data_IF_745970559172
#
_entry.id   IF_745970559172
#
_cell.length_a   1.000
_cell.length_b   1.000
_cell.length_c   1.000
_cell.angle_alpha   90.00
_cell.angle_beta   90.00
_cell.angle_gamma   90.00
#
_symmetry.space_group_name_H-M   'P 1'
#
loop_
_entity.id
_entity.type
_entity.pdbx_description
1 polymer ?
#
# COMPACT_ATOMS: atom_id res chain seq x y z
N UNK A 1 0.50 -14.81 -9.42
CA UNK A 1 1.65 -15.41 -9.00
C UNK A 1 1.14 -15.65 -7.90
N UNK A 2 1.35 -16.96 -6.98
CA UNK A 2 0.94 -16.44 -5.59
C UNK A 2 2.67 -16.81 -5.10
N UNK A 3 2.96 -16.01 -4.04
CA UNK A 3 4.23 -16.69 -3.13
C UNK A 3 4.51 -18.03 -2.50
N UNK A 4 5.54 -18.46 -2.21
CA UNK A 4 5.97 -19.80 -1.10
C UNK A 4 5.18 -19.03 -0.15
N UNK A 5 4.98 -20.63 0.84
CA UNK A 5 4.44 -20.11 1.95
C UNK A 5 5.27 -19.69 2.98
N UNK A 6 6.55 -19.41 2.78
CA UNK A 6 7.70 -18.88 3.75
C UNK A 6 7.63 -17.56 2.95
N UNK A 7 7.81 -17.00 1.82
CA UNK A 7 7.97 -15.83 1.29
C UNK A 7 6.60 -15.31 1.20
N UNK A 8 5.83 -15.86 1.51
CA UNK A 8 4.40 -14.65 2.27
C UNK A 8 4.32 -14.64 2.98
N UNK A 9 5.24 -15.33 3.94
CA UNK A 9 4.92 -14.76 5.72
C UNK A 9 6.32 -13.51 5.67
N UNK A 10 7.26 -13.74 4.95
CA UNK A 10 8.45 -12.71 5.12
C UNK A 10 7.90 -11.43 4.74
N UNK A 11 7.01 -11.34 3.48
CA UNK A 11 6.46 -10.23 2.83
C UNK A 11 5.22 -9.65 3.65
N UNK A 12 4.64 -10.32 4.35
CA UNK A 12 3.51 -10.28 5.54
C UNK A 12 4.05 -9.38 6.51
N UNK A 13 5.15 -9.90 7.68
CA UNK A 13 6.21 -8.97 8.29
C UNK A 13 6.74 -7.96 7.62
N UNK A 14 7.56 -7.53 6.04
CA UNK A 14 7.78 -6.81 6.08
C UNK A 14 6.91 -5.52 5.83
N UNK A 15 5.70 -6.04 5.10
CA UNK A 15 4.71 -4.99 5.06
C UNK A 15 4.26 -4.63 6.22
N UNK A 16 3.91 -5.41 7.85
CA UNK A 16 3.95 -4.77 8.77
C UNK A 16 4.87 -4.17 9.32
N UNK A 17 6.23 -3.79 8.63
CA UNK A 17 7.22 -2.86 9.18
C UNK A 17 6.94 -1.57 8.31
N UNK A 18 6.71 -1.74 7.25
CA UNK A 18 6.16 -0.52 6.26
C UNK A 18 4.75 0.42 6.54
N UNK A 19 3.91 -0.75 7.53
CA UNK A 19 2.14 0.32 7.65
C UNK A 19 2.23 -0.64 9.07
N UNK A 20 2.44 -0.30 10.15
CA UNK A 20 2.26 -1.41 11.27
C UNK A 20 1.28 -1.26 11.61
N UNK A 21 0.10 -1.59 12.26
CA UNK A 21 -0.90 -1.76 13.53
C UNK A 21 -0.85 -0.59 14.33
N UNK A 22 -2.19 -0.24 14.37
CA UNK A 22 -2.16 1.12 15.62
C UNK A 22 -2.02 0.25 16.96
N UNK A 23 -1.18 1.66 17.62
CA UNK A 23 -1.12 1.15 18.96
C UNK A 23 -2.35 0.79 19.84
N UNK A 24 -3.77 1.61 19.39
CA UNK A 24 -5.04 1.45 19.70
C UNK A 24 -5.87 0.48 18.93
N UNK A 25 -5.29 -0.52 18.05
CA UNK A 25 -5.62 -1.42 17.43
C UNK A 25 -6.97 -0.97 16.82
N UNK A 26 -6.91 0.03 15.94
CA UNK A 26 -8.14 0.52 14.98
C UNK A 26 -7.70 -0.23 13.19
N UNK A 27 -6.13 0.09 12.90
CA UNK A 27 -6.03 0.28 12.14
C UNK A 27 -4.95 -1.04 12.23
N UNK A 28 -5.42 -2.11 11.15
CA UNK A 28 -4.92 -3.23 11.03
C UNK A 28 -3.02 -3.06 10.41
N UNK A 29 -2.21 -3.85 11.10
CA UNK A 29 -1.06 -3.51 10.05
C UNK A 29 -1.09 -3.96 8.00
N UNK A 30 0.32 -3.49 7.43
CA UNK A 30 -0.54 -3.83 6.50
C UNK A 30 -0.56 -5.61 6.10
N UNK A 31 0.62 -6.24 6.24
CA UNK A 31 0.81 -7.72 6.49
C UNK A 31 -1.08 -8.16 7.05
N UNK A 32 -0.92 -7.60 7.88
CA UNK A 32 -2.05 -8.25 8.84
C UNK A 32 -3.82 -7.87 7.85
N UNK A 33 -3.59 -6.81 7.73
CA UNK A 33 -4.98 -6.61 6.71
C UNK A 33 -4.91 -7.31 5.58
N UNK A 34 -3.67 -8.46 4.63
CA UNK A 34 -3.81 -9.13 3.99
C UNK A 34 -3.21 -8.64 2.66
N UNK A 35 -2.33 -7.62 3.08
CA UNK A 35 -2.22 -7.01 1.44
C UNK A 35 -1.03 -7.72 0.60
N UNK A 36 -0.43 -8.87 0.98
CA UNK A 36 0.17 -9.63 0.50
C UNK A 36 -0.74 -10.42 -1.09
N UNK A 37 -1.66 -10.42 -1.07
CA UNK A 37 -2.69 -10.41 -2.09
C UNK A 37 -2.95 -9.29 -3.14
N UNK A 38 -2.75 -8.29 -2.71
CA UNK A 38 -2.39 -7.23 -3.21
C UNK A 38 -1.24 -6.80 -4.10
N UNK A 39 0.11 -7.70 -3.29
CA UNK A 39 1.21 -7.23 -3.97
C UNK A 39 1.72 -8.43 -5.61
N UNK A 40 0.91 -9.87 -5.00
CA UNK A 40 0.86 -10.81 -5.95
C UNK A 40 0.11 -10.19 -7.08
N UNK A 41 -0.98 -9.57 -7.09
CA UNK A 41 -1.87 -9.45 -7.92
C UNK A 41 -1.00 -8.10 -9.05
N UNK A 42 -0.34 -7.28 -8.08
CA UNK A 42 0.19 -6.33 -8.92
C UNK A 42 1.53 -7.20 -9.36
N UNK A 43 2.36 -7.95 -9.28
CA UNK A 43 3.47 -8.59 -9.85
C UNK A 43 2.92 -9.49 -11.24
N UNK A 44 1.42 -9.77 -10.99
CA UNK A 44 0.71 -10.83 -11.96
C UNK A 44 0.55 -9.51 -13.05
N UNK A 45 0.52 -8.75 -13.28
CA UNK A 45 0.29 -7.36 -14.01
C UNK A 45 1.96 -6.93 -14.63
N UNK A 46 3.15 -6.68 -13.80
CA UNK A 46 4.24 -6.47 -13.90
C UNK A 46 4.67 -7.57 -13.46
N UNK A 47 5.17 -8.40 -14.04
CA UNK A 47 5.99 -9.62 -14.13
C UNK A 47 7.66 -9.21 -13.74
N UNK A 48 7.85 -8.03 -14.26
CA UNK A 48 9.40 -7.77 -13.84
C UNK A 48 9.15 -7.45 -12.21
N UNK A 49 8.47 -7.36 -11.45
CA UNK A 49 8.66 -6.92 -10.36
C UNK A 49 8.79 -8.19 -9.51
N UNK A 50 8.53 -9.33 -10.30
CA UNK A 50 8.72 -10.42 -9.57
C UNK A 50 10.15 -10.83 -9.20
N UNK A 51 10.89 -10.52 -10.15
CA UNK A 51 12.40 -11.18 -9.55
C UNK A 51 13.40 -9.71 -8.46
N UNK A 52 12.70 -8.86 -8.61
CA UNK A 52 13.38 -7.84 -7.86
C UNK A 52 12.39 -8.26 -5.99
N UNK A 53 11.15 -8.93 -5.98
CA UNK A 53 11.05 -9.00 -5.06
C UNK A 53 11.55 -10.41 -4.17
N UNK A 54 11.76 -11.54 -5.34
CA UNK A 54 11.97 -12.92 -4.69
C UNK A 54 13.34 -12.52 -4.26
N UNK A 55 14.29 -11.77 -4.78
CA UNK A 55 15.93 -11.54 -4.65
C UNK A 55 16.02 -10.71 -3.73
N UNK A 56 15.17 -9.55 -3.32
CA UNK A 56 14.99 -9.28 -1.98
C UNK A 56 14.25 -9.86 -0.84
N UNK A 57 13.57 -11.08 -0.95
CA UNK A 57 13.17 -11.58 0.21
C UNK A 57 14.37 -13.27 0.29
N UNK A 58 14.97 -13.85 -0.49
CA UNK A 58 15.65 -14.73 -0.49
C UNK A 58 17.41 -13.44 0.53
N UNK A 59 17.26 -12.65 -0.03
CA UNK A 59 18.72 -11.67 0.67
C UNK A 59 17.80 -11.42 2.37
N UNK A 60 16.65 -10.92 2.36
CA UNK A 60 16.67 -10.57 3.67
C UNK A 60 16.22 -11.94 4.52
N UNK A 61 16.15 -13.50 3.98
CA UNK A 61 16.32 -14.44 4.61
C UNK A 61 17.53 -14.88 4.94
N UNK A 62 18.61 -14.98 3.99
CA UNK A 62 20.05 -14.76 4.17
C UNK A 62 20.30 -14.04 5.26
N UNK A 63 20.37 -13.10 5.44
CA UNK A 63 20.50 -11.68 6.31
C UNK A 63 19.83 -12.43 7.83
N UNK A 64 18.57 -12.86 8.21
CA UNK A 64 18.41 -13.22 8.92
C UNK A 64 18.44 -14.31 9.49
N UNK A 65 19.42 -15.43 9.16
CA UNK A 65 19.67 -16.72 9.42
C UNK A 65 19.11 -17.38 9.69
N UNK A 66 17.78 -17.50 8.72
CA UNK A 66 16.09 -18.51 9.11
C UNK A 66 15.38 -17.20 8.93
N UNK A 67 14.08 -17.78 9.55
CA UNK A 67 12.77 -17.05 8.97
C UNK A 67 12.13 -15.63 9.96
N UNK A 68 12.52 -14.97 8.77
CA UNK A 68 12.66 -13.20 8.83
C UNK A 68 11.08 -13.57 10.20
N UNK A 69 9.97 -13.62 9.70
CA UNK A 69 8.99 -13.20 10.30
C UNK A 69 8.77 -13.90 11.73
N UNK A 70 9.65 -14.67 12.47
CA UNK A 70 9.96 -15.05 13.66
C UNK A 70 10.81 -13.73 14.56
N UNK A 71 11.60 -12.96 13.94
CA UNK A 71 12.60 -12.52 14.11
C UNK A 71 11.51 -10.71 15.42
N UNK A 72 12.50 -10.23 16.25
CA UNK A 72 11.90 -9.31 16.77
C UNK A 72 12.09 -8.33 16.22
N UNK A 73 11.26 -7.48 16.27
CA UNK A 73 11.36 -5.96 15.51
C UNK A 73 12.33 -5.57 15.40
N UNK A 74 13.02 -5.01 16.52
CA UNK A 74 14.50 -4.97 16.67
C UNK A 74 15.21 -5.68 15.41
N UNK A 75 15.42 -6.79 15.39
CA UNK A 75 16.10 -7.62 14.30
C UNK A 75 15.72 -7.90 12.61
N UNK A 76 14.33 -7.49 12.54
CA UNK A 76 13.55 -7.40 11.32
C UNK A 76 14.15 -5.97 10.88
N UNK A 77 14.02 -4.91 11.67
CA UNK A 77 14.59 -3.45 10.99
C UNK A 77 16.05 -3.80 10.56
N UNK A 78 17.15 -4.22 11.42
CA UNK A 78 17.90 -4.31 11.52
C UNK A 78 18.51 -5.15 9.92
N UNK A 79 18.02 -6.15 9.64
CA UNK A 79 18.23 -7.03 8.38
C UNK A 79 17.23 -6.56 7.43
N UNK A 80 16.20 -5.41 7.35
CA UNK A 80 15.61 -4.55 6.20
C UNK A 80 17.08 -3.89 5.74
N UNK A 81 17.19 -2.82 7.06
CA UNK A 81 18.27 -2.01 6.62
C UNK A 81 19.85 -2.76 6.41
N UNK A 82 20.39 -3.32 6.61
CA UNK A 82 21.35 -4.36 5.97
C UNK A 82 21.54 -4.86 4.66
N UNK A 83 20.42 -4.86 4.03
CA UNK A 83 19.88 -5.75 2.57
C UNK A 83 19.68 -4.47 1.86
N UNK A 84 19.44 -2.90 2.13
CA UNK A 84 18.80 -2.10 1.52
C UNK A 84 20.11 -1.56 0.31
N UNK A 85 21.09 -1.51 0.69
CA UNK A 85 22.13 -0.94 -0.10
C UNK A 85 22.27 -2.25 -1.36
N UNK A 86 22.41 -3.34 -1.00
CA UNK A 86 22.34 -4.49 -2.24
C UNK A 86 21.18 -5.13 -2.87
N UNK A 87 19.72 -4.34 -2.12
CA UNK A 87 18.76 -4.87 -2.75
C UNK A 87 17.94 -3.28 -3.04
N UNK A 88 18.00 -2.30 -3.81
CA UNK A 88 18.30 -1.11 -3.82
C UNK A 88 16.57 -0.91 -4.70
N UNK A 89 15.91 -1.78 -5.00
CA UNK A 89 14.66 -2.19 -5.80
C UNK A 89 13.57 -2.25 -4.66
N UNK A 90 14.18 -3.43 -3.63
CA UNK A 90 12.83 -4.29 -3.33
C UNK A 90 12.20 -3.19 -2.56
N UNK A 91 12.87 -1.92 -1.21
CA UNK A 91 11.97 -1.89 -0.61
C UNK A 91 11.38 -0.79 -0.93
N UNK A 92 11.85 0.19 -1.80
CA UNK A 92 10.74 0.93 -2.42
C UNK A 92 9.67 0.71 -3.54
N UNK A 93 9.50 -0.99 -4.29
CA UNK A 93 8.61 -1.33 -4.29
C UNK A 93 7.90 -1.59 -3.74
N UNK A 94 8.17 -2.25 -2.97
CA UNK A 94 7.09 -2.78 -1.54
C UNK A 94 6.76 -1.17 -0.86
N UNK A 95 7.16 -0.60 -0.41
CA UNK A 95 6.75 1.06 0.02
C UNK A 95 5.48 1.45 -0.98
N UNK A 96 6.07 1.51 -2.62
CA UNK A 96 4.91 2.16 -3.51
C UNK A 96 3.55 1.15 -3.36
N UNK A 97 3.46 -0.02 -3.55
CA UNK A 97 2.54 -1.10 -3.53
C UNK A 97 1.83 -1.63 -2.21
N UNK A 98 2.70 -1.14 -1.02
CA UNK A 98 1.99 -0.91 0.25
C UNK A 98 1.45 0.04 0.31
N UNK A 99 1.43 1.26 0.25
CA UNK A 99 0.58 2.47 0.17
C UNK A 99 -0.46 2.67 -0.87
N UNK A 100 -0.32 2.38 -2.45
CA UNK A 100 -1.24 2.76 -2.91
C UNK A 100 -2.54 1.27 -2.60
N UNK A 101 -2.01 0.11 -2.06
CA UNK A 101 -2.93 -1.09 -1.75
C UNK A 101 -3.54 -0.54 -0.52
N UNK A 102 -2.96 -0.68 0.61
CA UNK A 102 -3.10 -0.39 1.77
C UNK A 102 -4.78 0.36 1.91
N UNK A 103 -4.74 1.64 1.24
CA UNK A 103 -6.28 2.29 1.49
C UNK A 103 -7.28 2.30 0.77
N UNK A 104 -6.63 1.35 0.11
CA UNK A 104 -7.94 0.88 -0.91
C UNK A 104 -8.15 -0.72 -0.13
N UNK A 105 -8.10 -1.46 0.65
CA UNK A 105 -9.30 -2.05 1.07
C UNK A 105 -10.06 -2.70 2.44
N UNK A 106 -11.02 -2.58 2.12
CA UNK A 106 -12.16 -2.57 3.09
C UNK A 106 -12.16 -2.13 4.15
N UNK A 107 -11.16 -2.92 4.87
CA UNK A 107 -10.98 -3.03 6.89
C UNK A 107 -10.66 -1.66 7.04
N UNK A 108 -9.41 -1.49 5.99
CA UNK A 108 -8.33 0.06 6.57
C UNK A 108 -9.84 1.20 6.10
N UNK A 109 -10.44 1.42 5.28
CA UNK A 109 -11.34 2.17 4.35
C UNK A 109 -12.58 2.43 5.77
N UNK A 110 -12.87 1.05 6.50
CA UNK A 110 -14.10 1.04 7.34
C UNK A 110 -13.85 2.19 8.90
N UNK A 111 -12.16 1.10 9.04
CA UNK A 111 -11.17 2.21 10.61
C UNK A 111 -11.35 3.06 9.95
N UNK A 112 -11.41 3.86 8.93
CA UNK A 112 -11.16 5.34 8.99
C UNK A 112 -12.36 6.00 8.82
N UNK A 113 -13.45 5.44 9.01
CA UNK A 113 -14.94 6.14 8.84
C UNK A 113 -15.41 6.12 7.17
N UNK A 114 -14.92 5.61 6.37
CA UNK A 114 -15.33 5.67 5.13
C UNK A 114 -15.72 4.53 4.73
N UNK A 115 -16.59 4.66 3.27
CA UNK A 115 -17.88 4.02 2.42
C UNK A 115 -16.56 2.66 2.12
N UNK A 116 -16.77 1.74 2.07
CA UNK A 116 -15.81 0.48 1.58
C UNK A 116 -15.93 -0.02 0.62
N UNK A 117 -16.63 1.78 -0.55
CA UNK A 117 -16.73 0.96 -1.72
C UNK A 117 -16.51 1.89 -3.31
N UNK A 118 -16.20 1.34 -4.42
CA UNK A 118 -16.24 2.56 -5.25
C UNK A 118 -16.70 3.86 -5.14
N UNK A 119 -16.32 5.21 -5.67
CA UNK A 119 -16.88 6.53 -5.51
C UNK A 119 -17.94 6.35 -6.56
N UNK A 120 -17.56 6.01 -7.74
CA UNK A 120 -18.58 6.31 -8.78
C UNK A 120 -19.33 4.68 -8.76
N UNK A 121 -20.42 5.43 -9.24
CA UNK A 121 -21.24 5.98 -9.67
C UNK A 121 -22.12 7.21 -8.52
N UNK A 122 -22.15 6.55 -7.57
CA UNK A 122 -22.97 7.58 -6.16
C UNK A 122 -22.11 8.61 -5.84
N UNK A 123 -21.12 8.62 -5.82
CA UNK A 123 -20.19 9.99 -5.67
C UNK A 123 -19.92 9.82 -4.04
N UNK A 124 -19.55 10.83 -3.39
CA UNK A 124 -19.35 11.14 -1.77
C UNK A 124 -20.14 12.47 -1.73
N UNK A 125 -20.60 12.17 -0.75
CA UNK A 125 -21.36 13.56 0.01
C UNK A 125 -20.57 14.70 0.29
N UNK A 126 -20.34 16.16 -0.23
CA UNK A 126 -19.38 16.78 0.07
C UNK A 126 -20.17 17.74 0.83
N UNK A 127 -19.35 18.78 1.42
CA UNK A 127 -19.74 19.74 2.30
C UNK A 127 -20.18 21.00 0.99
N UNK A 128 -21.16 21.21 1.39
CA UNK A 128 -21.75 22.54 0.54
C UNK A 128 -21.06 23.63 0.61
N UNK A 129 -19.99 24.07 0.10
CA UNK A 129 -19.04 25.27 0.04
C UNK A 129 -19.92 26.18 -1.04
N UNK A 130 -19.00 27.58 -0.16
CA UNK A 130 -19.62 29.15 -0.65
C UNK A 130 -19.38 29.00 -2.03
N UNK A 131 -21.00 28.67 -2.44
CA UNK A 131 -20.95 28.76 -4.16
C UNK A 131 -20.87 30.29 -4.69
N UNK A 132 -21.29 31.15 -3.86
CA UNK A 132 -20.53 32.53 -4.02
C UNK A 132 -19.44 33.15 -5.51
N UNK A 133 -18.38 32.06 -4.62
CA UNK A 133 -16.95 31.86 -5.00
C UNK A 133 -17.33 31.56 -6.60
N UNK A 134 -18.12 31.24 -6.95
CA UNK A 134 -18.36 31.02 -8.66
C UNK A 134 -19.30 32.17 -9.59
N UNK A 135 -19.72 32.88 -8.72
CA UNK A 135 -20.30 33.92 -9.51
C UNK A 135 -19.43 34.84 -10.52
N UNK A 136 -18.15 35.44 -10.21
CA UNK A 136 -17.01 36.05 -11.39
C UNK A 136 -17.31 35.12 -12.55
N UNK A 137 -17.33 33.28 -12.32
CA UNK A 137 -17.17 32.79 -13.77
C UNK A 137 -18.77 32.61 -14.55
N UNK A 138 -19.67 32.65 -13.24
CA UNK A 138 -21.04 32.89 -14.46
C UNK A 138 -21.46 33.88 -14.85
N UNK A 139 -21.02 34.77 -14.41
CA UNK A 139 -21.04 36.52 -14.59
C UNK A 139 -20.08 36.97 -16.22
N UNK A 140 -18.92 36.13 -16.06
CA UNK A 140 -18.02 36.44 -17.39
C UNK A 140 -18.83 35.99 -18.68
N UNK A 141 -20.22 34.86 -18.07
CA UNK A 141 -20.83 34.82 -20.07
C UNK A 141 -19.95 34.04 -20.60
N UNK A 142 -20.49 33.60 -21.95
CA UNK A 142 -20.54 32.98 -22.94
C UNK A 142 -18.91 33.26 -23.79
N UNK A 143 -18.01 32.71 -23.32
CA UNK A 143 -16.72 32.55 -24.59
C UNK A 143 -16.88 31.92 -25.90
N UNK A 144 -17.96 31.24 -25.86
CA UNK A 144 -17.92 30.27 -27.15
C UNK A 144 -18.60 30.74 -28.63
N UNK A 145 -18.41 30.61 -29.38
CA UNK A 145 -19.55 30.62 -30.82
C UNK A 145 -20.41 29.77 -30.82
N UNK A 146 -21.98 30.36 -31.37
CA UNK A 146 -23.08 29.50 -31.47
C UNK A 146 -22.07 28.64 -32.98
N UNK A 147 -22.77 27.34 -32.87
CA UNK A 147 -22.87 27.09 -34.40
C UNK A 147 -24.08 26.85 -34.93
#
# INVERSE_FOLDING_TARGET
MAFASEDARSLAAVLDEIIPPSDDGRMPGAGEAGLVSHVEAQVAKSPELEPVLLQGLAALREQAGGDFDALGADARRDALNAIAAGQPGFLPTLVFHTFTGYYQLPRVLEALGLEARPPHPKGHELEAGDLSLLDPVRERGKHYRDV
#
